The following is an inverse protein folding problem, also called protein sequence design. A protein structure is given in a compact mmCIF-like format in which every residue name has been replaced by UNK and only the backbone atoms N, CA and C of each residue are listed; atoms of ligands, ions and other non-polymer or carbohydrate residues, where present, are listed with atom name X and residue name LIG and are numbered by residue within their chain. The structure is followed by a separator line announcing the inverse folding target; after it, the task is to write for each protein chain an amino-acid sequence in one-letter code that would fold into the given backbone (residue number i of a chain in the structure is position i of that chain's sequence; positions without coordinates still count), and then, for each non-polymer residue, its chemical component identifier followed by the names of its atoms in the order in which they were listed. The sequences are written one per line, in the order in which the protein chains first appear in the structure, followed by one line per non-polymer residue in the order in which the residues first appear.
data_IF_049498941772
#
_entry.id   IF_049498941772
#
_cell.length_a   1.000
_cell.length_b   1.000
_cell.length_c   1.000
_cell.angle_alpha   90.00
_cell.angle_beta   90.00
_cell.angle_gamma   90.00
#
_symmetry.space_group_name_H-M   'P 1'
#
loop_
_entity.id
_entity.type
_entity.pdbx_description
1 polymer ?
#
# COMPACT_ATOMS: atom_id res chain seq x y z
N UNK A 1 -24.22 -1.10 18.46
CA UNK A 1 -25.30 -2.15 18.61
C UNK A 1 -24.41 -3.02 19.43
N UNK A 2 -22.96 -3.25 20.12
CA UNK A 2 -21.86 -3.90 20.61
C UNK A 2 -21.91 -3.75 22.22
N UNK A 3 -22.27 -1.81 22.28
CA UNK A 3 -22.79 -1.73 23.62
C UNK A 3 -23.50 -2.27 24.71
N UNK A 4 -24.70 -3.07 23.77
CA UNK A 4 -25.60 -3.50 24.29
C UNK A 4 -25.39 -4.93 24.84
N UNK A 5 -25.16 -5.26 23.93
CA UNK A 5 -24.66 -7.22 23.66
C UNK A 5 -23.30 -7.34 24.36
N UNK A 6 -22.83 -6.45 24.96
CA UNK A 6 -21.03 -6.68 25.49
C UNK A 6 -20.96 -7.58 26.67
N UNK A 7 -19.42 -7.82 27.07
CA UNK A 7 -19.80 -9.01 28.16
C UNK A 7 -20.12 -8.28 29.48
N UNK A 8 -19.82 -6.84 29.58
CA UNK A 8 -20.47 -6.05 31.15
C UNK A 8 -21.28 -6.13 31.52
N UNK A 9 -22.78 -6.14 29.95
CA UNK A 9 -23.63 -5.94 29.99
C UNK A 9 -24.23 -7.28 30.43
N UNK A 10 -23.79 -8.50 29.87
CA UNK A 10 -24.25 -10.34 30.62
C UNK A 10 -23.73 -10.32 32.43
N UNK A 11 -22.95 -9.37 32.65
CA UNK A 11 -22.28 -9.65 33.61
C UNK A 11 -23.67 -8.69 34.72
N UNK A 12 -23.94 -7.28 34.15
CA UNK A 12 -24.77 -6.58 35.26
C UNK A 12 -26.35 -7.36 34.94
N UNK A 13 -26.96 -7.69 34.14
CA UNK A 13 -27.59 -8.17 33.99
C UNK A 13 -28.14 -9.77 34.44
N UNK A 14 -27.21 -10.44 34.60
CA UNK A 14 -26.78 -11.82 35.44
C UNK A 14 -27.13 -12.98 33.90
N UNK A 15 -27.14 -12.43 32.80
CA UNK A 15 -27.57 -13.13 31.76
C UNK A 15 -26.41 -13.46 31.13
N UNK A 16 -25.84 -15.20 30.21
CA UNK A 16 -25.46 -15.49 29.16
C UNK A 16 -26.33 -14.81 27.95
N UNK A 17 -25.85 -13.97 27.16
CA UNK A 17 -26.58 -13.93 25.92
C UNK A 17 -26.09 -15.06 25.00
N UNK A 18 -25.20 -15.49 25.06
CA UNK A 18 -25.00 -17.19 23.75
C UNK A 18 -25.91 -18.12 24.01
N UNK A 19 -26.01 -18.58 25.46
CA UNK A 19 -27.45 -19.15 25.85
C UNK A 19 -28.70 -18.95 25.63
N UNK A 20 -28.94 -17.87 25.90
CA UNK A 20 -30.08 -17.63 25.58
C UNK A 20 -30.71 -17.32 24.23
N UNK A 21 -29.59 -16.88 23.29
CA UNK A 21 -30.12 -17.12 22.03
C UNK A 21 -30.03 -18.54 21.07
N UNK A 22 -29.37 -19.70 21.41
CA UNK A 22 -29.55 -21.11 21.65
C UNK A 22 -30.56 -21.22 22.01
N UNK A 23 -31.01 -21.25 23.35
CA UNK A 23 -32.66 -21.53 23.34
C UNK A 23 -33.92 -20.93 23.06
N UNK A 24 -33.62 -19.95 22.26
CA UNK A 24 -34.75 -18.92 21.46
C UNK A 24 -35.04 -19.77 19.83
N UNK A 25 -36.25 -19.25 19.72
CA UNK A 25 -37.07 -19.44 18.70
C UNK A 25 -36.57 -18.78 17.28
N UNK A 26 -35.55 -17.83 17.56
CA UNK A 26 -34.84 -17.19 16.65
C UNK A 26 -33.26 -18.32 16.08
N UNK A 27 -32.97 -19.07 16.65
CA UNK A 27 -31.54 -19.81 16.59
C UNK A 27 -32.19 -21.21 16.07
N UNK A 28 -33.73 -21.59 16.15
CA UNK A 28 -34.09 -22.53 15.66
C UNK A 28 -34.45 -22.46 14.36
N UNK A 29 -35.46 -20.85 14.12
CA UNK A 29 -35.36 -20.38 12.61
C UNK A 29 -34.18 -20.48 12.09
N UNK A 30 -32.84 -19.84 12.16
CA UNK A 30 -32.11 -19.81 11.51
C UNK A 30 -31.39 -20.92 11.10
N UNK A 31 -31.14 -22.12 12.03
CA UNK A 31 -31.05 -23.39 11.74
C UNK A 31 -31.80 -24.16 10.41
N UNK A 32 -33.33 -23.80 10.44
CA UNK A 32 -34.30 -24.80 9.95
C UNK A 32 -33.84 -23.99 8.17
N UNK A 33 -33.60 -22.76 8.52
CA UNK A 33 -33.25 -21.45 7.40
C UNK A 33 -31.76 -22.14 6.49
N UNK A 34 -30.60 -22.16 7.47
CA UNK A 34 -29.62 -22.91 7.07
C UNK A 34 -29.54 -24.34 6.06
N UNK A 35 -30.50 -25.01 6.64
CA UNK A 35 -30.47 -26.66 6.71
C UNK A 35 -31.48 -26.24 5.06
N UNK A 36 -32.44 -25.36 5.00
CA UNK A 36 -33.23 -25.25 3.75
C UNK A 36 -32.20 -24.37 2.58
N UNK A 37 -31.72 -23.55 2.82
CA UNK A 37 -30.89 -22.72 1.41
C UNK A 37 -29.30 -23.60 1.45
N UNK A 38 -28.78 -25.03 2.72
CA UNK A 38 -27.49 -25.65 2.39
C UNK A 38 -28.06 -26.28 1.39
N UNK A 39 -29.39 -26.96 0.46
CA UNK A 39 -29.76 -27.61 -0.33
C UNK A 39 -30.08 -26.92 -1.47
N UNK A 40 -28.88 -26.77 -2.58
CA UNK A 40 -29.41 -26.09 -4.28
C UNK A 40 -30.58 -26.36 -4.94
N UNK A 41 -31.16 -25.57 -5.39
CA UNK A 41 -32.36 -25.36 -6.30
C UNK A 41 -32.44 -26.36 -7.21
N UNK A 42 -33.42 -26.92 -7.49
CA UNK A 42 -33.28 -28.26 -8.38
C UNK A 42 -33.03 -27.85 -9.22
N UNK A 43 -32.21 -28.17 -10.57
CA UNK A 43 -31.65 -27.44 -11.72
C UNK A 43 -30.45 -26.05 -11.48
N UNK A 44 -30.36 -25.57 -10.66
CA UNK A 44 -29.06 -25.01 -10.08
C UNK A 44 -28.09 -25.02 -10.88
N UNK A 45 -26.86 -24.16 -11.24
CA UNK A 45 -26.01 -24.56 -11.53
C UNK A 45 -24.74 -23.47 -10.80
N UNK A 46 -23.84 -24.50 -10.36
CA UNK A 46 -22.86 -23.92 -9.20
C UNK A 46 -21.97 -22.22 -10.35
N UNK A 47 -21.79 -21.53 -9.29
CA UNK A 47 -21.60 -19.85 -9.91
C UNK A 47 -20.19 -20.37 -10.25
N UNK A 48 -19.50 -20.50 -11.46
CA UNK A 48 -18.49 -21.32 -11.66
C UNK A 48 -18.07 -19.41 -12.78
N UNK A 49 -16.64 -19.02 -12.28
CA UNK A 49 -16.37 -17.59 -12.49
C UNK A 49 -14.73 -18.49 -13.83
N UNK A 50 -15.26 -17.93 -14.84
CA UNK A 50 -13.78 -18.06 -15.55
C UNK A 50 -12.42 -17.36 -15.13
N UNK A 51 -12.76 -16.25 -14.83
CA UNK A 51 -11.62 -15.70 -14.38
C UNK A 51 -12.00 -15.39 -12.71
N UNK A 52 -10.45 -15.23 -12.21
CA UNK A 52 -10.55 -14.86 -10.83
C UNK A 52 -10.54 -12.92 -10.64
N UNK A 53 -10.79 -12.26 -12.15
CA UNK A 53 -10.47 -10.57 -12.31
C UNK A 53 -11.37 -10.61 -13.24
N UNK A 54 -12.58 -9.55 -12.97
CA UNK A 54 -13.09 -8.68 -14.01
C UNK A 54 -12.46 -8.09 -15.00
N UNK A 55 -11.40 -7.80 -15.20
CA UNK A 55 -10.92 -7.12 -16.53
C UNK A 55 -9.57 -8.15 -16.82
N UNK A 56 -8.88 -7.74 -17.92
CA UNK A 56 -7.47 -8.93 -18.23
C UNK A 56 -6.04 -8.15 -17.73
N UNK A 57 -5.33 -8.98 -17.18
CA UNK A 57 -4.17 -8.12 -16.45
C UNK A 57 -3.49 -7.09 -17.14
N UNK A 58 -3.50 -6.78 -17.61
CA UNK A 58 -3.20 -5.28 -18.50
C UNK A 58 -3.85 -3.52 -18.62
N UNK A 59 -5.28 -3.94 -18.62
CA UNK A 59 -6.39 -3.41 -18.03
C UNK A 59 -5.71 -3.09 -16.76
N UNK A 60 -5.77 -3.91 -15.73
CA UNK A 60 -5.24 -3.41 -14.38
C UNK A 60 -4.00 -3.13 -14.06
N UNK A 61 -2.92 -3.66 -15.04
CA UNK A 61 -1.51 -2.54 -14.65
C UNK A 61 -1.63 -1.26 -15.24
N UNK A 62 -2.66 -0.77 -16.28
CA UNK A 62 -2.81 -0.09 -17.00
C UNK A 62 -3.16 1.16 -16.13
N UNK A 63 -4.30 0.68 -15.49
CA UNK A 63 -5.32 1.33 -14.37
C UNK A 63 -4.58 1.48 -12.52
N UNK A 64 -3.76 0.42 -13.01
CA UNK A 64 -2.87 0.55 -11.16
C UNK A 64 -1.55 1.98 -11.52
N UNK A 65 -1.14 1.94 -12.54
CA UNK A 65 -0.13 2.72 -13.44
C UNK A 65 -0.80 4.25 -13.25
N UNK A 66 -1.72 4.44 -13.99
CA UNK A 66 -2.56 5.36 -14.00
C UNK A 66 -2.99 6.01 -12.48
N UNK A 67 -3.66 4.97 -11.67
CA UNK A 67 -3.85 5.56 -10.36
C UNK A 67 -2.64 6.18 -9.49
N UNK A 68 -1.54 5.06 -9.29
CA UNK A 68 -0.42 5.55 -8.67
C UNK A 68 0.41 7.00 -9.28
N UNK A 69 0.88 7.08 -10.84
CA UNK A 69 1.01 8.30 -11.10
C UNK A 69 0.15 9.74 -10.78
N UNK A 70 -1.20 9.65 -10.76
CA UNK A 70 -1.71 10.63 -9.72
C UNK A 70 -1.78 10.54 -8.36
N UNK A 71 -1.36 9.37 -8.02
CA UNK A 71 -1.08 9.95 -6.12
C UNK A 71 0.37 10.49 -6.04
N UNK A 72 1.30 10.14 -6.76
CA UNK A 72 2.08 10.27 -6.34
C UNK A 72 2.54 11.71 -6.90
N UNK A 73 1.80 12.38 -8.10
CA UNK A 73 1.70 13.99 -8.45
C UNK A 73 1.04 14.61 -7.82
N UNK A 74 -0.45 14.03 -7.33
CA UNK A 74 -0.81 14.87 -6.20
C UNK A 74 -0.45 15.39 -5.05
N UNK A 75 0.55 14.44 -4.76
CA UNK A 75 1.39 14.41 -3.21
C UNK A 75 2.39 15.65 -3.12
N UNK A 76 2.10 16.85 -2.70
CA UNK A 76 2.97 17.78 -2.58
C UNK A 76 3.92 17.82 -1.48
N UNK A 77 3.73 16.62 -0.57
CA UNK A 77 4.63 16.72 0.39
C UNK A 77 6.04 16.02 -0.26
N UNK A 78 5.74 14.85 -0.90
CA UNK A 78 6.40 13.92 -1.39
C UNK A 78 7.94 14.75 -2.70
N UNK A 79 6.84 15.50 -3.05
CA UNK A 79 7.47 16.22 -4.68
C UNK A 79 8.23 17.27 -3.81
N UNK A 80 7.84 18.01 -2.71
CA UNK A 80 8.70 19.00 -2.14
C UNK A 80 10.02 18.35 -1.64
N UNK A 81 9.93 17.63 -0.89
CA UNK A 81 10.71 17.28 0.20
C UNK A 81 11.75 16.74 -1.15
N UNK A 82 11.28 15.75 -2.22
CA UNK A 82 12.42 15.56 -3.30
C UNK A 82 13.17 16.74 -3.30
N UNK A 83 12.45 17.42 -4.30
CA UNK A 83 12.88 18.98 -4.92
C UNK A 83 14.16 19.57 -3.76
N UNK A 84 13.14 19.84 -2.59
CA UNK A 84 14.14 20.52 -1.36
C UNK A 84 15.05 19.69 -0.90
N UNK A 85 15.63 18.54 -0.77
CA UNK A 85 16.53 17.62 -0.27
C UNK A 85 18.01 17.92 -1.59
N UNK A 86 17.35 17.89 -2.80
CA UNK A 86 18.20 17.56 -4.33
C UNK A 86 18.69 18.80 -4.46
N UNK A 87 18.08 20.36 -3.84
CA UNK A 87 18.60 21.79 -3.98
C UNK A 87 19.60 22.08 -2.84
N UNK A 88 18.81 21.23 -1.90
CA UNK A 88 20.08 21.66 -0.63
C UNK A 88 21.13 20.95 -0.55
N UNK A 89 21.03 19.33 -1.32
CA UNK A 89 22.62 18.64 -1.41
C UNK A 89 23.24 19.40 -2.32
N UNK A 90 22.97 20.15 -3.71
CA UNK A 90 23.19 20.27 -4.86
C UNK A 90 24.07 21.78 -4.79
N UNK A 91 23.79 22.68 -3.54
CA UNK A 91 24.29 23.65 -2.80
C UNK A 91 25.45 23.04 -2.20
N UNK A 92 25.39 22.21 -0.95
CA UNK A 92 26.35 21.85 0.05
C UNK A 92 27.40 21.56 -1.20
N UNK A 93 27.34 20.31 -2.24
CA UNK A 93 28.40 19.64 -3.08
C UNK A 93 28.79 20.70 -4.22
N UNK A 94 28.22 22.03 -4.67
CA UNK A 94 28.33 22.99 -5.28
C UNK A 94 29.33 24.07 -4.31
N UNK A 95 29.27 24.41 -3.26
CA UNK A 95 29.80 24.85 -2.29
C UNK A 95 31.10 24.36 -1.75
N UNK A 96 31.10 23.25 -1.44
CA UNK A 96 32.62 22.10 -0.65
C UNK A 96 33.61 22.43 -2.24
N UNK A 97 32.72 22.01 -3.24
CA UNK A 97 33.71 21.58 -4.50
C UNK A 97 33.64 23.43 -5.37
N UNK A 98 33.63 24.03 -4.96
CA UNK A 98 33.66 25.74 -5.37
C UNK A 98 35.27 25.99 -5.71
N UNK A 99 35.48 26.25 -6.91
CA UNK A 99 37.08 25.91 -7.09
C UNK A 99 38.25 25.53 -7.63
N UNK A 100 37.78 24.05 -6.12
CA UNK A 100 38.98 22.76 -6.22
C UNK A 100 38.64 21.79 -7.19
N UNK A 101 37.73 21.65 -8.15
CA UNK A 101 37.60 20.99 -9.53
C UNK A 101 38.54 21.91 -10.79
N UNK A 102 38.81 22.94 -10.45
CA UNK A 102 39.76 24.11 -11.07
C UNK A 102 41.14 23.87 -11.59
N UNK A 103 41.89 23.33 -9.92
CA UNK A 103 42.77 23.39 -10.08
C UNK A 103 43.28 21.91 -9.68
N UNK A 104 43.71 20.96 -10.61
CA UNK A 104 43.99 19.75 -10.91
C UNK A 104 45.93 19.19 -10.98
N UNK A 105 46.48 20.07 -9.65
CA UNK A 105 48.00 20.10 -10.24
C UNK A 105 48.20 18.36 -9.59
N UNK A 106 47.70 17.92 -8.46
CA UNK A 106 48.40 16.22 -8.32
C UNK A 106 47.34 15.45 -8.53
N UNK A 107 47.95 13.71 -8.29
CA UNK A 107 46.83 13.00 -8.99
C UNK A 107 46.16 12.45 -7.75
N UNK A 108 45.95 12.83 -6.46
CA UNK A 108 45.41 13.16 -5.21
C UNK A 108 44.03 14.19 -5.35
N UNK A 109 44.36 15.12 -6.31
CA UNK A 109 43.08 16.18 -6.06
C UNK A 109 42.24 15.25 -7.56
N UNK A 110 42.67 14.84 -8.30
CA UNK A 110 42.07 14.19 -9.38
C UNK A 110 41.32 13.15 -8.36
N UNK A 111 41.52 12.05 -7.57
CA UNK A 111 41.04 11.21 -6.80
C UNK A 111 39.77 12.04 -5.80
N UNK A 112 40.20 13.22 -5.20
CA UNK A 112 39.42 13.98 -4.37
C UNK A 112 38.11 13.85 -5.37
N UNK A 113 38.47 14.79 -6.55
CA UNK A 113 37.16 14.94 -8.08
C UNK A 113 36.33 14.21 -7.51
N UNK A 114 36.89 12.63 -7.81
CA UNK A 114 36.19 11.45 -8.10
C UNK A 114 35.61 10.90 -6.90
N UNK A 115 35.98 10.92 -6.10
CA UNK A 115 35.36 10.57 -4.82
C UNK A 115 34.19 11.47 -4.58
N UNK A 116 34.53 13.11 -4.12
CA UNK A 116 32.93 13.71 -4.40
C UNK A 116 31.98 13.64 -5.66
N UNK A 117 32.31 13.32 -6.80
CA UNK A 117 31.40 12.74 -7.49
C UNK A 117 30.41 11.78 -6.88
N UNK A 118 31.19 10.73 -6.50
CA UNK A 118 30.86 9.42 -6.05
C UNK A 118 29.74 9.63 -5.05
N UNK A 119 30.11 9.69 -3.71
CA UNK A 119 29.89 10.97 -2.51
C UNK A 119 28.23 11.63 -2.85
N UNK A 120 28.67 12.30 -3.97
CA UNK A 120 27.19 12.96 -4.66
C UNK A 120 26.23 12.50 -5.50
N UNK A 121 26.35 11.41 -5.89
CA UNK A 121 25.58 10.64 -6.48
C UNK A 121 24.63 10.05 -5.69
N UNK A 122 25.91 9.04 -4.67
CA UNK A 122 25.21 7.99 -4.04
C UNK A 122 24.47 8.32 -3.04
N UNK A 123 24.71 9.54 -2.35
CA UNK A 123 24.16 10.26 -1.49
C UNK A 123 22.60 11.16 -2.11
N UNK A 124 22.61 11.61 -3.01
CA UNK A 124 20.73 11.80 -3.68
C UNK A 124 19.99 10.81 -4.03
N UNK A 125 20.98 9.27 -4.75
CA UNK A 125 20.15 7.99 -4.76
C UNK A 125 19.42 7.65 -3.09
N UNK A 126 20.09 7.87 -2.11
CA UNK A 126 19.93 7.46 -0.52
C UNK A 126 19.03 8.37 -0.26
N UNK A 127 18.79 9.52 -0.87
CA UNK A 127 17.58 10.44 -0.01
C UNK A 127 16.50 10.63 -1.17
N UNK A 128 16.64 10.12 -2.19
CA UNK A 128 15.50 9.66 -3.02
C UNK A 128 14.57 8.52 -2.86
N UNK A 129 15.42 7.31 -2.78
CA UNK A 129 15.04 5.87 -2.01
C UNK A 129 14.21 5.87 -0.50
N UNK A 130 15.04 6.55 0.41
CA UNK A 130 14.40 6.81 1.53
C UNK A 130 12.86 7.48 1.78
N UNK A 131 12.59 8.88 0.48
CA UNK A 131 11.35 9.53 0.21
C UNK A 131 10.05 8.41 -0.19
N UNK A 132 10.47 7.35 -0.76
CA UNK A 132 9.25 6.47 -0.96
C UNK A 132 8.67 5.77 0.11
N UNK A 133 9.70 5.11 0.98
CA UNK A 133 8.98 4.28 2.19
C UNK A 133 8.01 4.60 2.78
N UNK A 134 7.33 5.94 3.38
CA UNK A 134 6.82 6.66 4.25
C UNK A 134 5.07 6.69 3.09
N UNK A 135 5.61 6.85 1.45
CA UNK A 135 4.23 6.91 0.95
C UNK A 135 3.92 5.45 0.50
N UNK A 136 5.32 4.40 0.30
CA UNK A 136 4.38 3.29 0.00
C UNK A 136 3.53 2.85 0.90
N UNK A 137 4.10 2.84 2.11
CA UNK A 137 3.73 2.09 3.24
C UNK A 137 2.25 2.53 3.53
N UNK A 138 2.21 4.15 3.79
CA UNK A 138 0.62 4.48 2.94
C UNK A 138 -0.32 4.09 2.18
N UNK A 139 -0.02 3.84 1.06
CA UNK A 139 -0.82 3.05 0.24
C UNK A 139 -0.72 1.79 0.22
N UNK A 140 0.06 0.88 0.54
CA UNK A 140 -0.29 0.09 1.23
C UNK A 140 -1.29 -1.00 1.79
N UNK A 141 -1.63 0.27 2.85
CA UNK A 141 -3.06 -0.40 3.60
C UNK A 141 -4.40 -0.04 2.51
N UNK A 142 -4.33 0.76 1.77
CA UNK A 142 -4.76 0.45 0.34
C UNK A 142 -5.32 -0.92 -0.46
N UNK A 143 -4.08 -0.68 -0.84
CA UNK A 143 -3.94 -1.52 -1.80
C UNK A 143 -4.74 -3.81 -1.02
N UNK A 144 -4.28 -3.65 0.46
CA UNK A 144 -4.80 -5.01 1.08
C UNK A 144 -6.21 -4.99 1.12
N UNK A 145 -6.95 -3.31 0.84
CA UNK A 145 -8.19 -3.36 0.78
C UNK A 145 -8.51 -3.48 -0.76
N UNK A 146 -8.32 -3.18 -1.70
CA UNK A 146 -8.58 -3.11 -3.41
C UNK A 146 -8.17 -5.04 -3.03
N UNK A 147 -7.43 -5.27 -3.02
CA UNK A 147 -7.24 -6.62 -3.30
C UNK A 147 -8.25 -7.67 -2.56
N UNK A 148 -8.59 -7.23 -1.55
CA UNK A 148 -9.40 -7.87 -0.60
C UNK A 148 -11.02 -8.19 -1.63
N UNK A 149 -11.00 -7.08 -1.67
CA UNK A 149 -12.40 -6.73 -3.37
C UNK A 149 -11.83 -7.11 -4.63
N UNK A 150 -10.99 -7.85 -4.85
CA UNK A 150 -10.62 -8.67 -5.69
C UNK A 150 -10.74 -7.31 -7.07
N UNK A 151 -10.37 -6.58 -7.22
CA UNK A 151 -10.39 -5.13 -8.16
C UNK A 151 -8.69 -5.72 -8.72
N UNK A 152 -7.68 -6.11 -8.53
CA UNK A 152 -6.55 -6.16 -9.30
C UNK A 152 -5.77 -7.34 -8.86
N UNK A 153 -4.94 -7.79 -9.92
CA UNK A 153 -3.90 -8.79 -9.12
C UNK A 153 -2.65 -8.77 -8.25
N UNK A 154 -2.14 -9.15 -7.58
CA UNK A 154 -1.00 -8.57 -7.02
C UNK A 154 -0.05 -8.13 -7.69
N UNK A 155 0.86 -8.63 -9.31
CA UNK A 155 1.58 -8.72 -9.67
C UNK A 155 1.04 -7.23 -10.45
N UNK A 156 -0.04 -6.52 -11.07
CA UNK A 156 -0.43 -5.60 -11.69
C UNK A 156 -0.08 -3.76 -10.37
N UNK A 157 -0.06 -4.41 -9.37
CA UNK A 157 0.20 -3.49 -8.04
C UNK A 157 1.36 -3.20 -8.45
N UNK A 158 2.62 -4.56 -8.20
CA UNK A 158 4.09 -4.79 -8.19
C UNK A 158 4.24 -3.96 -8.77
N UNK A 159 3.94 -4.06 -10.34
CA UNK A 159 4.25 -3.77 -11.74
C UNK A 159 4.45 -2.39 -12.01
N UNK A 160 3.14 -1.64 -11.53
CA UNK A 160 2.97 -0.24 -11.41
C UNK A 160 3.90 0.62 -10.23
N UNK A 161 4.16 -0.51 -9.29
CA UNK A 161 5.00 0.50 -8.10
C UNK A 161 6.34 0.82 -8.63
N UNK A 162 7.31 0.13 -9.32
CA UNK A 162 8.75 -0.19 -10.17
C UNK A 162 8.39 0.87 -10.96
N UNK A 163 8.65 2.22 -10.36
CA UNK A 163 8.22 3.91 -11.42
C UNK A 163 9.89 4.30 -11.53
#
# INVERSE_FOLDING_TARGET
MMDVTSTSMEVQHNMDFAILYEESSLHREAEDLVEQLSIPLPNSENLCFSHSFAQNGWIQLKACLWKQNITYWRSPQYNLRRIMMTVISALIYGILFWKHAKVLNNEQDMLSVFGAMYLGFTTIGAYNDQTIIPFSTTERIVMYRERFAGMYSSWSYSFAQVR
#
